data_IF_073162087870
#
_entry.id   IF_073162087870
#
_cell.length_a   1.000
_cell.length_b   1.000
_cell.length_c   1.000
_cell.angle_alpha   90.00
_cell.angle_beta   90.00
_cell.angle_gamma   90.00
#
_symmetry.space_group_name_H-M   'P 1'
#
loop_
_entity.id
_entity.type
_entity.pdbx_description
1 polymer ?
#
# COMPACT_ATOMS: atom_id res chain seq x y z
N UNK A 1 -19.88 21.09 19.54
CA UNK A 1 -19.28 19.79 19.49
C UNK A 1 -18.90 19.48 18.05
N UNK A 2 -17.40 19.36 17.51
CA UNK A 2 -17.21 19.05 16.04
C UNK A 2 -17.44 17.76 16.05
N UNK A 3 -17.86 17.23 14.87
CA UNK A 3 -18.53 15.44 14.88
C UNK A 3 -16.85 14.70 15.00
N UNK A 4 -16.46 13.91 15.92
CA UNK A 4 -15.35 12.82 15.87
C UNK A 4 -15.08 12.88 14.39
N UNK A 5 -13.92 12.84 13.99
CA UNK A 5 -13.53 12.62 12.68
C UNK A 5 -14.23 10.73 12.61
N UNK A 6 -14.73 10.32 11.50
CA UNK A 6 -14.99 8.71 11.23
C UNK A 6 -12.98 7.80 12.07
N UNK A 7 -13.58 7.76 12.94
CA UNK A 7 -12.47 6.60 13.48
C UNK A 7 -12.23 5.47 12.20
N UNK A 8 -13.65 4.72 12.01
CA UNK A 8 -13.49 3.84 10.86
C UNK A 8 -12.84 4.32 9.59
N UNK A 9 -11.95 3.55 9.30
CA UNK A 9 -11.42 3.88 8.03
C UNK A 9 -12.24 3.95 6.57
N UNK A 10 -12.23 4.63 5.97
CA UNK A 10 -12.96 4.50 4.47
C UNK A 10 -12.62 2.78 3.95
N UNK A 11 -13.82 2.64 3.29
CA UNK A 11 -13.65 1.36 2.49
C UNK A 11 -12.51 1.30 1.86
N UNK A 12 -11.71 2.35 0.53
CA UNK A 12 -11.25 2.29 0.17
C UNK A 12 -9.66 1.57 0.81
N UNK A 13 -9.30 2.64 1.54
CA UNK A 13 -7.98 2.11 2.73
C UNK A 13 -7.89 0.30 2.96
N UNK A 14 -9.24 0.04 3.27
CA UNK A 14 -9.04 -1.45 3.65
C UNK A 14 -9.64 -2.40 2.83
N UNK A 15 -9.95 -1.88 1.57
CA UNK A 15 -10.00 -2.43 0.38
C UNK A 15 -8.26 -2.57 -0.81
N UNK A 16 -7.87 -1.29 -0.51
CA UNK A 16 -6.52 -1.09 -0.80
C UNK A 16 -5.72 -2.10 -0.04
N UNK A 17 -5.46 -2.14 1.22
CA UNK A 17 -4.93 -2.80 2.51
C UNK A 17 -5.32 -4.36 2.08
N UNK A 18 -6.14 -4.60 1.72
CA UNK A 18 -6.82 -6.29 1.27
C UNK A 18 -6.03 -6.67 -0.22
N UNK A 19 -6.28 -6.36 -1.30
CA UNK A 19 -5.87 -6.09 -2.64
C UNK A 19 -4.40 -6.16 -2.02
N UNK A 20 -3.26 -5.28 -1.68
CA UNK A 20 -1.83 -5.22 -1.78
C UNK A 20 -1.63 -6.58 -1.37
N UNK A 21 -2.18 -7.08 0.13
CA UNK A 21 -1.39 -8.17 0.57
C UNK A 21 -2.06 -9.48 0.19
N UNK A 22 -3.06 -9.66 -0.80
CA UNK A 22 -3.31 -10.30 -1.83
C UNK A 22 -2.47 -10.47 -2.75
N UNK A 23 -2.11 -9.26 -3.34
CA UNK A 23 -1.36 -9.56 -4.39
C UNK A 23 0.39 -9.76 -4.49
N UNK A 24 0.85 -9.45 -2.98
CA UNK A 24 1.82 -9.57 -2.38
C UNK A 24 2.10 -11.02 -2.37
N UNK A 25 1.07 -11.55 -1.74
CA UNK A 25 1.21 -13.19 -1.27
C UNK A 25 0.76 -14.13 -2.58
N UNK A 26 0.42 -13.44 -3.71
CA UNK A 26 0.27 -13.93 -4.76
C UNK A 26 2.02 -14.03 -5.94
N UNK A 27 2.03 -12.62 -5.88
CA UNK A 27 3.65 -12.32 -5.93
C UNK A 27 4.68 -14.08 -5.19
N UNK A 28 4.63 -14.15 -4.04
CA UNK A 28 5.74 -14.42 -3.24
C UNK A 28 5.16 -15.92 -3.83
N UNK A 29 4.29 -16.43 -4.26
CA UNK A 29 3.86 -18.20 -4.73
C UNK A 29 4.15 -17.68 -5.92
N UNK A 30 4.37 -17.50 -7.16
CA UNK A 30 4.71 -16.71 -8.36
C UNK A 30 6.33 -17.08 -7.97
N UNK A 31 7.30 -16.50 -7.90
CA UNK A 31 8.38 -16.51 -6.92
C UNK A 31 8.74 -17.99 -7.16
N UNK A 32 8.53 -18.32 -5.69
CA UNK A 32 8.57 -19.91 -5.50
C UNK A 32 8.58 -20.63 -6.72
N UNK A 33 7.35 -20.82 -6.91
CA UNK A 33 7.30 -21.74 -8.11
C UNK A 33 8.21 -21.67 -9.57
N UNK A 34 8.27 -20.37 -9.70
CA UNK A 34 9.29 -20.06 -11.01
C UNK A 34 10.69 -20.24 -10.42
N UNK A 35 11.06 -20.17 -9.68
CA UNK A 35 12.58 -20.85 -8.83
C UNK A 35 12.71 -22.37 -8.52
N UNK A 36 11.56 -22.93 -8.50
CA UNK A 36 11.41 -24.57 -8.61
C UNK A 36 11.16 -25.17 -9.71
N UNK A 37 11.04 -23.82 -10.60
CA UNK A 37 10.82 -24.67 -12.23
C UNK A 37 12.13 -24.15 -13.11
N UNK A 38 12.81 -23.52 -12.44
CA UNK A 38 13.95 -23.21 -13.45
C UNK A 38 13.47 -21.75 -14.31
N UNK A 39 13.91 -20.51 -14.38
CA UNK A 39 13.67 -19.23 -15.38
C UNK A 39 13.75 -19.52 -16.51
N UNK A 40 14.52 -20.34 -17.17
CA UNK A 40 14.62 -20.47 -18.44
C UNK A 40 14.00 -21.89 -19.19
N UNK A 41 12.92 -22.10 -18.29
CA UNK A 41 12.05 -23.55 -18.55
C UNK A 41 10.27 -22.71 -18.96
N UNK A 42 9.84 -22.86 -20.27
CA UNK A 42 8.56 -21.68 -20.74
C UNK A 42 7.76 -21.96 -19.03
N UNK A 43 7.77 -22.92 -18.12
CA UNK A 43 7.03 -22.66 -16.98
C UNK A 43 7.71 -22.04 -16.34
N UNK A 44 8.63 -21.24 -15.94
CA UNK A 44 9.34 -20.70 -15.45
C UNK A 44 8.99 -18.92 -15.58
N UNK A 45 9.21 -19.06 -17.18
CA UNK A 45 8.99 -17.97 -18.03
C UNK A 45 7.50 -17.38 -17.54
N UNK A 46 6.41 -18.23 -17.41
CA UNK A 46 5.07 -18.12 -17.28
C UNK A 46 4.84 -17.37 -16.10
N UNK A 47 5.49 -18.15 -15.13
CA UNK A 47 5.40 -17.72 -13.59
C UNK A 47 6.17 -15.79 -13.49
N UNK A 48 7.10 -15.58 -14.08
CA UNK A 48 7.74 -14.54 -14.10
C UNK A 48 7.35 -13.89 -14.73
N UNK A 49 6.38 -13.93 -16.09
CA UNK A 49 5.21 -12.99 -16.39
C UNK A 49 4.37 -12.61 -15.71
N UNK A 50 3.46 -14.17 -15.05
CA UNK A 50 2.36 -13.28 -14.01
C UNK A 50 2.88 -12.42 -12.50
N UNK A 51 4.35 -12.53 -12.41
CA UNK A 51 5.15 -11.37 -11.12
C UNK A 51 4.71 -10.44 -12.00
N UNK A 52 5.41 -9.95 -12.67
CA UNK A 52 5.41 -8.44 -13.65
C UNK A 52 3.60 -7.84 -13.30
N UNK A 53 2.79 -8.66 -13.88
CA UNK A 53 2.00 -8.44 -14.10
C UNK A 53 1.49 -7.80 -12.88
N UNK A 54 1.87 -8.74 -11.01
CA UNK A 54 1.16 -8.50 -10.11
C UNK A 54 2.44 -7.67 -9.42
N UNK A 55 3.42 -7.42 -10.16
CA UNK A 55 4.19 -6.06 -9.45
C UNK A 55 3.54 -4.76 -10.10
N UNK A 56 2.99 -4.76 -11.44
CA UNK A 56 2.19 -3.38 -12.19
C UNK A 56 0.90 -3.31 -11.08
N UNK A 57 0.19 -4.20 -10.42
CA UNK A 57 -1.18 -4.30 -9.78
C UNK A 57 -0.86 -3.31 -8.48
N UNK A 58 0.81 -3.74 -7.98
CA UNK A 58 0.84 -3.55 -6.26
C UNK A 58 1.16 -1.96 -6.44
N UNK A 59 2.57 -2.23 -7.90
CA UNK A 59 2.30 -0.01 -8.05
C UNK A 59 1.06 0.73 -8.09
N UNK A 60 0.13 0.46 -9.15
CA UNK A 60 -1.03 0.86 -8.88
C UNK A 60 -1.66 0.77 -7.60
N UNK A 61 -1.80 -0.23 -6.91
CA UNK A 61 -2.69 0.53 -5.84
C UNK A 61 -1.83 1.23 -4.84
N UNK A 62 -0.93 1.21 -4.70
CA UNK A 62 0.55 1.90 -3.85
C UNK A 62 0.45 3.46 -3.84
N UNK A 63 0.50 3.77 -5.34
CA UNK A 63 -0.29 5.11 -6.18
C UNK A 63 -1.72 5.26 -5.78
N UNK A 64 -2.79 4.44 -6.46
CA UNK A 64 -4.21 5.11 -5.60
C UNK A 64 -3.86 5.55 -4.40
N UNK A 65 -3.46 5.02 -3.41
CA UNK A 65 -3.52 5.10 -2.10
C UNK A 65 -2.26 6.08 -1.70
N UNK A 66 -1.41 6.40 -2.41
CA UNK A 66 -0.29 7.80 -1.98
C UNK A 66 -1.88 9.18 -2.49
N UNK A 67 -2.33 9.03 -3.49
CA UNK A 67 -2.57 10.07 -3.98
C UNK A 67 -3.95 10.33 -2.76
N UNK A 68 -4.88 9.49 -2.43
CA UNK A 68 -5.94 9.51 -1.06
C UNK A 68 -5.25 9.58 -0.30
N UNK A 69 -5.77 11.03 0.13
CA UNK A 69 -5.20 11.40 1.31
C UNK A 69 -5.71 10.78 2.72
N UNK A 70 -4.89 10.60 3.74
CA UNK A 70 -5.69 10.60 5.30
C UNK A 70 -5.94 11.03 6.15
N UNK A 71 -7.57 10.90 6.41
CA UNK A 71 -8.14 12.08 7.36
C UNK A 71 -8.31 11.49 8.46
N UNK A 72 -7.65 10.63 9.00
CA UNK A 72 -8.11 9.60 10.20
C UNK A 72 -5.94 8.65 10.66
N UNK A 73 -6.27 8.81 12.04
CA UNK A 73 -4.96 8.03 12.41
C UNK A 73 -5.12 6.41 12.06
N UNK A 74 -5.92 5.91 11.57
CA UNK A 74 -6.22 4.81 11.01
C UNK A 74 -5.75 4.22 9.59
N UNK A 75 -6.79 5.60 8.82
CA UNK A 75 -6.05 5.77 7.77
C UNK A 75 -4.72 5.97 6.98
N UNK A 76 -4.03 6.94 8.13
CA UNK A 76 -2.73 7.16 7.72
C UNK A 76 -1.97 5.77 7.88
N UNK A 77 -1.98 5.06 9.09
CA UNK A 77 -1.40 3.84 9.76
C UNK A 77 -1.30 2.95 8.96
N UNK A 78 -2.64 2.98 7.78
CA UNK A 78 -2.62 1.86 6.77
C UNK A 78 -1.92 2.25 5.18
N UNK A 79 -2.14 3.72 4.77
CA UNK A 79 -0.99 4.49 3.83
C UNK A 79 0.56 4.32 4.14
N UNK A 80 0.95 3.94 5.60
CA UNK A 80 2.27 3.83 5.79
C UNK A 80 2.45 1.76 5.91
N UNK A 81 1.51 1.25 6.10
CA UNK A 81 1.71 0.26 6.00
C UNK A 81 2.08 -0.33 4.11
N UNK A 82 1.12 0.49 3.64
CA UNK A 82 1.08 -0.36 2.11
C UNK A 82 2.48 0.57 1.35
N UNK A 83 2.80 1.77 2.08
CA UNK A 83 3.88 2.73 1.13
C UNK A 83 5.86 2.20 1.43
N UNK A 84 5.40 1.38 2.73
CA UNK A 84 6.59 0.79 3.13
C UNK A 84 7.26 -0.04 2.67
N UNK A 85 8.81 -0.50 2.56
CA UNK A 85 9.38 -1.28 1.98
C UNK A 85 10.61 -1.44 3.32
N UNK A 86 10.26 -2.71 3.94
CA UNK A 86 11.33 -3.52 4.83
C UNK A 86 11.13 -2.31 6.52
N UNK A 87 9.95 -1.68 6.82
CA UNK A 87 9.41 -0.63 7.81
C UNK A 87 9.78 0.67 7.36
N UNK A 88 9.81 0.92 6.32
CA UNK A 88 10.41 2.72 5.95
C UNK A 88 9.96 2.84 4.86
N UNK A 89 9.46 4.40 5.00
CA UNK A 89 8.33 4.50 3.71
C UNK A 89 9.61 4.72 2.62
N UNK A 90 8.87 4.10 1.91
CA UNK A 90 9.67 4.93 0.23
C UNK A 90 9.74 6.35 -0.43
N UNK A 91 11.37 6.41 -0.32
CA UNK A 91 11.40 8.15 -0.96
C UNK A 91 10.33 8.92 -1.31
N UNK A 92 9.58 8.48 -2.95
CA UNK A 92 8.75 9.01 -3.60
C UNK A 92 7.29 9.00 -2.78
N UNK A 93 6.82 8.58 -1.76
CA UNK A 93 5.64 8.52 -0.80
C UNK A 93 5.96 9.18 0.18
N UNK A 94 7.24 9.93 0.95
CA UNK A 94 7.56 10.58 2.00
C UNK A 94 7.02 11.68 2.09
N UNK A 95 6.94 12.67 1.01
CA UNK A 95 5.97 13.69 0.89
C UNK A 95 4.63 13.59 1.20
N UNK A 96 4.05 12.75 0.44
CA UNK A 96 2.82 12.36 0.94
C UNK A 96 2.22 12.33 1.90
N UNK A 97 2.67 11.43 2.24
CA UNK A 97 2.84 10.54 4.02
C UNK A 97 2.96 11.99 5.01
N UNK A 98 3.87 12.53 4.92
CA UNK A 98 4.28 13.64 5.62
C UNK A 98 3.34 14.83 5.57
N UNK A 99 2.84 15.37 4.40
CA UNK A 99 1.64 16.07 4.39
C UNK A 99 0.26 15.49 4.67
N UNK A 100 0.23 14.27 4.78
CA UNK A 100 -0.65 14.14 5.81
C UNK A 100 -1.17 14.00 7.31
N UNK A 101 0.27 13.59 7.75
CA UNK A 101 0.66 13.64 9.22
C UNK A 101 0.53 15.24 9.50
N UNK A 102 0.94 16.08 8.79
CA UNK A 102 1.28 17.33 9.41
C UNK A 102 -0.31 17.95 8.77
N UNK A 103 -1.07 17.75 8.54
CA UNK A 103 -2.48 17.60 8.53
C UNK A 103 -3.15 17.77 9.77
N UNK A 104 -3.35 16.55 9.75
CA UNK A 104 -3.92 15.91 11.40
C UNK A 104 -3.14 16.52 12.10
N UNK A 105 -2.00 16.81 12.54
CA UNK A 105 -1.66 17.68 13.35
C UNK A 105 -2.11 19.51 13.67
N UNK A 106 -2.26 20.02 12.51
CA UNK A 106 -2.61 21.31 12.72
C UNK A 106 -4.44 21.19 13.15
N UNK A 107 -4.99 20.34 12.21
CA UNK A 107 -6.38 19.81 12.87
C UNK A 107 -6.43 19.67 14.48
N UNK A 108 -5.63 19.12 14.74
CA UNK A 108 -5.81 18.45 16.18
C UNK A 108 -5.16 19.39 17.11
N UNK A 109 -4.66 20.57 16.87
CA UNK A 109 -4.10 21.94 17.13
C UNK A 109 -5.13 22.90 17.14
N UNK A 110 -5.71 22.78 16.31
CA UNK A 110 -6.94 23.92 15.97
C UNK A 110 -8.35 23.45 16.55
N UNK A 111 -8.38 22.10 17.36
CA UNK A 111 -9.20 21.81 18.35
C UNK A 111 -8.98 22.14 19.19
N UNK A 112 -8.00 22.41 20.15
CA UNK A 112 -7.42 22.64 21.19
C UNK A 112 -7.78 24.03 22.20
#
# INVERSE_FOLDING_TARGET
MPKPRPQTPRRTFTTALADWQRAWTTHARHDRRAASAGYATATGQAHLAAMTNLATRIMTIEAQIAETPANSRAELQIKIAILSLDGQIRPEFQKTVLDDAMHMIAEAEAEA
#
